data_IF_754297814436
#
_entry.id   IF_754297814436
#
_cell.length_a   1.000
_cell.length_b   1.000
_cell.length_c   1.000
_cell.angle_alpha   90.00
_cell.angle_beta   90.00
_cell.angle_gamma   90.00
#
_symmetry.space_group_name_H-M   'P 1'
#
loop_
_entity.id
_entity.type
_entity.pdbx_description
1 polymer ?
#
# COMPACT_ATOMS: atom_id res chain seq x y z
N UNK A 1 13.95 -11.57 6.45
CA UNK A 1 13.00 -12.03 7.32
C UNK A 1 12.43 -13.48 6.60
N UNK A 2 12.63 -13.56 5.92
CA UNK A 2 11.64 -14.79 4.69
C UNK A 2 12.89 -16.08 4.41
N UNK A 3 12.10 -17.17 4.37
CA UNK A 3 12.56 -18.22 3.37
C UNK A 3 13.25 -18.10 2.24
N UNK A 4 12.72 -17.04 1.31
CA UNK A 4 12.90 -16.76 0.22
C UNK A 4 14.40 -16.22 0.07
N UNK A 5 14.24 -14.61 0.97
CA UNK A 5 15.28 -14.42 1.76
C UNK A 5 16.37 -15.09 1.97
N UNK A 6 16.63 -16.11 2.77
CA UNK A 6 17.14 -17.11 3.31
C UNK A 6 18.46 -17.70 2.08
N UNK A 7 17.23 -18.13 1.13
CA UNK A 7 17.92 -18.71 -0.26
C UNK A 7 18.60 -17.79 -0.93
N UNK A 8 17.84 -17.08 -1.19
CA UNK A 8 18.80 -16.09 -1.88
C UNK A 8 20.44 -15.77 -1.54
N UNK A 9 20.54 -15.34 0.37
CA UNK A 9 21.82 -15.19 0.75
C UNK A 9 22.48 -16.68 0.42
N UNK A 10 21.97 -17.69 0.36
CA UNK A 10 23.13 -19.01 0.43
C UNK A 10 23.38 -18.90 -1.27
N UNK A 11 22.76 -19.09 -1.98
CA UNK A 11 22.83 -18.73 -3.22
C UNK A 11 23.92 -17.60 -3.47
N UNK A 12 23.69 -16.21 -2.80
CA UNK A 12 25.43 -15.64 -2.99
C UNK A 12 26.25 -16.11 -2.39
N UNK A 13 26.39 -16.93 -1.71
CA UNK A 13 27.42 -17.29 -1.31
C UNK A 13 27.94 -17.09 0.35
N UNK A 14 26.26 -16.87 1.35
CA UNK A 14 26.40 -16.76 3.09
C UNK A 14 26.21 -17.83 2.86
N UNK A 15 27.17 -18.47 3.88
CA UNK A 15 27.53 -20.00 5.07
C UNK A 15 25.89 -19.92 5.76
N UNK A 16 24.93 -20.90 5.76
CA UNK A 16 24.23 -21.22 6.00
C UNK A 16 24.12 -21.22 7.96
N UNK A 17 24.82 -21.32 8.38
CA UNK A 17 25.24 -21.06 9.74
C UNK A 17 25.48 -19.63 10.06
N UNK A 18 25.01 -18.53 9.49
CA UNK A 18 24.89 -17.37 9.76
C UNK A 18 23.87 -16.41 9.11
N UNK A 19 23.01 -17.66 9.05
CA UNK A 19 21.90 -16.86 8.12
C UNK A 19 20.08 -17.29 8.95
N UNK A 20 19.89 -16.49 9.61
CA UNK A 20 18.52 -17.25 10.03
C UNK A 20 17.45 -16.16 9.78
N UNK A 21 16.04 -17.20 9.51
CA UNK A 21 14.73 -16.64 9.37
C UNK A 21 14.10 -15.58 10.63
N UNK A 22 14.08 -14.63 11.00
CA UNK A 22 13.48 -14.02 12.13
C UNK A 22 12.06 -13.73 11.92
N UNK A 23 11.25 -13.59 10.80
CA UNK A 23 10.04 -12.88 10.92
C UNK A 23 9.97 -11.76 10.34
N UNK A 24 9.18 -10.37 9.94
CA UNK A 24 9.16 -9.40 9.95
C UNK A 24 8.66 -8.59 10.97
N UNK A 25 9.64 -7.70 11.63
CA UNK A 25 9.83 -6.83 12.70
C UNK A 25 8.00 -6.22 12.84
N UNK A 26 7.88 -5.52 11.35
CA UNK A 26 6.18 -5.18 11.23
C UNK A 26 5.08 -5.66 11.85
N UNK A 27 4.94 -7.17 12.02
CA UNK A 27 3.79 -7.93 12.81
C UNK A 27 4.08 -7.16 14.15
N UNK A 28 5.01 -7.67 14.65
CA UNK A 28 5.16 -7.02 16.32
C UNK A 28 5.20 -5.69 16.36
N UNK A 29 5.40 -4.85 15.53
CA UNK A 29 4.58 -3.16 15.44
C UNK A 29 3.62 -2.76 15.46
N UNK A 30 3.05 -3.62 14.69
CA UNK A 30 1.58 -3.75 14.27
C UNK A 30 0.59 -4.49 15.46
N UNK A 31 1.12 -5.38 15.96
CA UNK A 31 0.39 -5.89 17.22
C UNK A 31 0.37 -5.25 18.36
N UNK A 32 2.05 -4.49 18.75
CA UNK A 32 1.99 -3.62 20.18
C UNK A 32 1.38 -2.48 20.27
N UNK A 33 1.07 -1.72 18.79
CA UNK A 33 0.36 -0.65 18.70
C UNK A 33 -1.37 -0.88 18.31
N UNK A 34 -1.87 -1.82 17.99
CA UNK A 34 -3.06 -2.17 17.12
C UNK A 34 -4.22 -1.59 18.13
N UNK A 35 -4.49 -1.74 19.27
CA UNK A 35 -5.08 -0.38 20.31
C UNK A 35 -5.14 1.13 19.92
N UNK A 36 -3.88 1.41 20.13
CA UNK A 36 -3.88 3.01 19.51
C UNK A 36 -4.05 3.68 17.91
N UNK A 37 -4.11 2.32 17.65
CA UNK A 37 -4.63 2.25 16.13
C UNK A 37 -5.86 2.39 15.84
N UNK A 38 -6.34 1.41 16.40
CA UNK A 38 -7.90 1.17 16.60
C UNK A 38 -8.57 2.85 17.34
N UNK A 39 -8.21 2.76 18.35
CA UNK A 39 -8.63 4.31 19.14
C UNK A 39 -8.44 5.77 18.52
N UNK A 40 -7.60 5.25 17.33
CA UNK A 40 -7.42 6.74 16.65
C UNK A 40 -8.69 7.35 15.77
N UNK A 41 -8.54 8.71 15.95
CA UNK A 41 -10.05 9.83 15.43
C UNK A 41 -9.69 10.32 14.25
N UNK A 42 -8.56 9.60 13.69
CA UNK A 42 -7.84 10.33 12.07
C UNK A 42 -9.12 10.45 10.98
N UNK A 43 -10.31 9.38 10.97
CA UNK A 43 -11.32 9.37 10.63
C UNK A 43 -12.13 10.49 10.52
N UNK A 44 -12.47 10.89 11.68
CA UNK A 44 -13.56 12.06 11.87
C UNK A 44 -12.41 13.40 11.92
N UNK A 45 -11.45 13.48 12.00
CA UNK A 45 -10.43 14.67 11.75
C UNK A 45 -10.41 15.06 10.18
N UNK A 46 -10.34 13.94 9.49
CA UNK A 46 -10.48 13.98 7.99
C UNK A 46 -12.11 13.67 7.45
N UNK A 47 -12.53 14.04 7.81
CA UNK A 47 -14.47 14.34 7.37
C UNK A 47 -14.22 12.67 6.67
N UNK A 48 -13.74 11.46 7.01
CA UNK A 48 -13.93 10.12 6.29
C UNK A 48 -14.36 9.73 6.67
N UNK A 49 -15.04 8.91 6.00
CA UNK A 49 -16.07 7.70 5.79
C UNK A 49 -15.20 6.19 5.56
N UNK A 50 -15.59 4.95 6.53
CA UNK A 50 -14.92 3.58 5.67
C UNK A 50 -15.70 3.04 4.83
N UNK A 51 -14.77 2.34 4.48
CA UNK A 51 -15.31 2.15 2.91
C UNK A 51 -15.48 3.33 1.84
N UNK A 52 -15.35 4.46 2.29
CA UNK A 52 -15.51 5.49 1.64
C UNK A 52 -14.41 6.45 1.25
N UNK A 53 -13.09 6.29 0.78
CA UNK A 53 -12.33 6.83 0.17
C UNK A 53 -11.31 5.42 -0.29
N UNK A 54 -10.19 6.05 -1.21
CA UNK A 54 -8.96 5.49 -1.33
C UNK A 54 -8.05 6.11 -1.04
N UNK A 55 -6.90 5.39 -0.48
CA UNK A 55 -5.50 5.45 0.50
C UNK A 55 -4.52 5.86 -0.44
N UNK A 56 -4.38 6.64 -0.76
CA UNK A 56 -2.69 6.72 -2.05
C UNK A 56 -1.30 7.26 -1.00
N UNK A 57 -0.51 6.41 -1.28
CA UNK A 57 0.98 6.69 -1.02
C UNK A 57 2.03 6.48 -1.90
N UNK A 58 2.36 7.11 -2.49
CA UNK A 58 3.84 7.22 -3.96
C UNK A 58 4.33 8.66 -3.35
N UNK A 59 5.96 7.86 -3.26
CA UNK A 59 6.84 8.26 -3.35
C UNK A 59 8.22 8.06 -3.78
N UNK A 60 8.15 6.68 -4.46
CA UNK A 60 9.12 6.11 -4.59
C UNK A 60 9.75 7.07 -6.02
N UNK A 61 11.03 7.09 -6.02
CA UNK A 61 11.93 8.01 -7.47
C UNK A 61 11.33 7.34 -8.78
N UNK A 62 11.51 5.93 -9.01
CA UNK A 62 10.72 5.42 -9.70
C UNK A 62 9.33 5.71 -9.95
N UNK A 63 8.48 5.95 -9.41
CA UNK A 63 6.91 6.18 -10.02
C UNK A 63 7.17 7.88 -9.93
N UNK A 64 7.99 8.74 -9.79
CA UNK A 64 7.49 9.67 -9.49
C UNK A 64 9.30 10.84 -10.40
N UNK A 65 9.85 10.66 -10.38
CA UNK A 65 11.15 11.72 -10.78
C UNK A 65 10.96 11.85 -12.51
N UNK A 66 10.89 10.91 -13.07
CA UNK A 66 11.03 11.27 -14.04
C UNK A 66 9.35 11.96 -14.70
N UNK A 67 9.13 12.94 -15.64
CA UNK A 67 7.98 13.59 -16.21
C UNK A 67 6.48 12.44 -16.45
N UNK A 68 7.15 11.64 -17.44
CA UNK A 68 6.20 10.16 -17.64
C UNK A 68 6.10 9.66 -17.06
N UNK A 69 6.95 8.85 -15.97
CA UNK A 69 5.93 8.26 -14.37
C UNK A 69 5.02 9.14 -13.88
N UNK A 70 5.74 10.32 -13.75
CA UNK A 70 4.53 11.06 -12.95
C UNK A 70 3.08 11.28 -13.33
N UNK A 71 3.29 12.12 -14.77
CA UNK A 71 2.00 12.40 -15.15
C UNK A 71 1.51 11.17 -15.62
N UNK A 72 1.97 10.21 -15.70
CA UNK A 72 0.94 8.47 -16.25
C UNK A 72 -0.05 7.96 -14.72
N UNK A 73 1.50 7.87 -13.40
CA UNK A 73 0.17 7.54 -12.43
C UNK A 73 -0.56 8.78 -11.94
N UNK A 74 -0.54 10.24 -12.00
CA UNK A 74 -1.21 10.79 -11.39
C UNK A 74 -2.77 10.83 -12.68
N UNK A 75 -2.59 10.48 -14.05
CA UNK A 75 -3.14 10.42 -14.61
C UNK A 75 -4.38 9.07 -14.35
N UNK A 76 -3.69 8.08 -13.73
CA UNK A 76 -4.31 7.24 -13.58
C UNK A 76 -5.15 7.32 -11.61
N UNK A 77 -4.77 7.85 -10.91
CA UNK A 77 -5.06 8.45 -9.65
C UNK A 77 -6.61 9.30 -10.14
N UNK A 78 -6.41 10.52 -11.17
CA UNK A 78 -7.60 10.86 -11.76
C UNK A 78 -9.08 10.18 -11.92
N UNK A 79 -8.43 9.60 -13.00
CA UNK A 79 -9.52 8.18 -13.33
C UNK A 79 -9.76 7.04 -12.21
N UNK A 80 -9.24 6.84 -11.00
CA UNK A 80 -9.73 6.11 -9.81
C UNK A 80 -10.93 7.17 -9.18
N UNK A 81 -10.61 8.57 -9.28
CA UNK A 81 -11.62 9.51 -8.53
C UNK A 81 -12.80 9.54 -9.57
N UNK A 82 -12.45 9.87 -10.39
CA UNK A 82 -13.41 9.66 -11.58
C UNK A 82 -14.31 8.12 -11.39
N UNK A 83 -13.79 7.22 -11.51
CA UNK A 83 -14.77 5.85 -11.86
C UNK A 83 -15.70 5.33 -10.06
N UNK A 84 -14.38 5.39 -8.93
CA UNK A 84 -15.15 5.63 -7.93
C UNK A 84 -16.25 6.48 -7.28
N UNK A 85 -16.17 8.09 -7.50
CA UNK A 85 -16.57 9.15 -7.30
C UNK A 85 -16.53 9.39 -5.78
N UNK A 86 -15.59 8.62 -5.32
CA UNK A 86 -15.08 9.11 -3.85
C UNK A 86 -13.97 9.70 -3.72
N UNK A 87 -13.52 10.42 -2.30
CA UNK A 87 -12.12 11.21 -1.95
C UNK A 87 -10.99 9.91 -2.15
N UNK A 88 -9.92 10.53 -3.05
CA UNK A 88 -8.79 9.58 -2.65
C UNK A 88 -7.90 10.79 -1.41
N UNK A 89 -7.20 10.19 -0.77
CA UNK A 89 -6.70 10.73 0.61
C UNK A 89 -5.51 10.56 0.15
N UNK A 90 -4.64 11.46 -0.80
CA UNK A 90 -3.31 11.34 -0.50
C UNK A 90 -2.39 11.80 0.57
N UNK A 91 -1.63 10.52 0.85
CA UNK A 91 -0.29 10.71 2.13
C UNK A 91 0.87 11.10 1.16
N UNK A 92 0.93 12.56 1.17
CA UNK A 92 1.84 13.30 0.46
C UNK A 92 3.34 13.67 1.19
N UNK A 93 4.24 12.72 0.25
CA UNK A 93 5.90 13.22 1.35
C UNK A 93 5.98 14.07 0.70
N UNK A 94 6.94 15.26 1.26
CA UNK A 94 7.23 16.98 0.74
C UNK A 94 8.14 16.81 -0.45
N UNK A 95 8.83 15.75 -0.63
CA UNK A 95 9.31 15.49 -2.32
C UNK A 95 8.27 15.53 -3.16
N UNK A 96 7.23 14.56 -3.36
CA UNK A 96 6.45 14.46 -3.92
C UNK A 96 5.38 15.59 -4.47
N UNK A 97 5.41 16.26 -3.08
CA UNK A 97 4.57 18.13 -3.10
C UNK A 97 5.16 18.57 -4.00
N UNK A 98 6.62 18.89 -3.93
CA UNK A 98 6.99 19.81 -4.32
C UNK A 98 7.38 19.28 -6.12
N UNK A 99 7.29 18.16 -6.30
CA UNK A 99 7.27 17.87 -7.64
C UNK A 99 5.97 18.20 -8.30
N UNK A 100 4.40 17.88 -7.75
CA UNK A 100 3.43 18.35 -7.84
C UNK A 100 3.11 19.89 -8.01
N UNK A 101 3.47 20.20 -7.43
CA UNK A 101 3.16 22.48 -7.88
C UNK A 101 4.18 22.42 -8.17
N UNK A 102 5.60 22.10 -8.84
CA UNK A 102 6.56 22.36 -9.71
C UNK A 102 6.07 21.91 -11.25
N UNK A 103 5.12 20.90 -11.58
CA UNK A 103 4.75 20.13 -12.62
C UNK A 103 3.58 20.70 -13.42
N UNK A 104 2.52 21.71 -12.52
CA UNK A 104 1.43 22.40 -12.72
C UNK A 104 0.42 21.11 -13.35
N UNK A 105 0.74 20.19 -12.60
CA UNK A 105 -0.15 18.81 -12.69
C UNK A 105 -1.88 19.28 -12.39
N UNK A 106 -2.84 19.38 -13.02
CA UNK A 106 -4.42 19.47 -11.99
C UNK A 106 -4.75 18.05 -11.83
N UNK A 107 -4.38 17.86 -10.32
CA UNK A 107 -5.73 16.93 -9.98
C UNK A 107 -7.26 16.91 -9.89
N UNK A 108 -7.49 15.72 -10.25
CA UNK A 108 -9.02 15.42 -9.57
C UNK A 108 -9.20 16.36 -8.12
N UNK A 109 -10.92 17.69 -8.15
CA UNK A 109 -11.09 18.27 -7.22
C UNK A 109 -11.15 16.95 -5.96
N UNK A 110 -11.48 15.70 -5.72
CA UNK A 110 -11.38 14.58 -5.43
C UNK A 110 -10.44 13.99 -4.53
N UNK A 111 -9.15 14.26 -5.38
CA UNK A 111 -7.72 13.66 -4.41
C UNK A 111 -7.37 15.10 -3.64
N UNK A 112 -7.45 14.20 -2.17
CA UNK A 112 -6.95 15.62 -1.11
C UNK A 112 -5.24 15.33 -0.77
N UNK A 113 -4.80 16.19 -0.83
CA UNK A 113 -3.18 15.81 -0.92
C UNK A 113 -3.02 16.59 0.85
N UNK A 114 -2.32 15.56 1.72
CA UNK A 114 -2.46 15.82 2.72
C UNK A 114 -0.99 15.86 3.45
N UNK A 115 -0.29 15.92 4.42
CA UNK A 115 0.90 15.67 5.16
C UNK A 115 0.97 14.33 5.17
N UNK A 116 2.35 13.31 5.25
CA UNK A 116 2.17 12.31 5.71
C UNK A 116 2.01 12.50 7.21
N UNK A 117 1.02 11.45 7.57
CA UNK A 117 0.40 10.36 8.59
C UNK A 117 1.04 9.90 9.62
N UNK A 118 0.84 10.30 10.99
CA UNK A 118 1.66 9.49 11.70
C UNK A 118 1.20 7.91 11.12
N UNK A 119 1.97 6.62 12.58
CA UNK A 119 2.23 5.20 12.19
C UNK A 119 1.05 5.02 12.19
N UNK A 120 0.26 5.59 13.82
CA UNK A 120 -1.54 4.93 13.83
C UNK A 120 -2.17 5.32 13.05
N UNK A 121 -2.78 6.38 13.28
CA UNK A 121 -3.22 7.30 11.54
C UNK A 121 -3.03 6.45 10.59
N UNK A 122 -2.17 6.33 9.72
CA UNK A 122 -2.07 5.99 8.56
C UNK A 122 -2.46 4.59 8.49
N UNK A 123 -1.73 3.62 9.62
CA UNK A 123 -2.45 2.29 9.85
C UNK A 123 -4.39 2.13 10.14
N UNK A 124 -4.72 3.34 10.67
CA UNK A 124 -6.08 3.57 11.09
C UNK A 124 -6.93 3.43 9.93
N UNK A 125 -6.37 4.58 8.93
CA UNK A 125 -7.14 4.43 7.38
C UNK A 125 -6.43 3.18 6.71
N UNK A 126 -5.59 2.86 6.65
CA UNK A 126 -5.44 1.45 5.60
C UNK A 126 -6.60 0.45 6.26
N UNK A 127 -6.70 0.21 7.35
CA UNK A 127 -7.96 -0.75 7.76
C UNK A 127 -9.37 -0.29 7.34
N UNK A 128 -9.27 1.09 7.30
CA UNK A 128 -10.78 1.51 7.13
C UNK A 128 -10.91 2.10 5.02
N UNK A 129 -9.75 2.29 5.05
CA UNK A 129 -9.95 2.58 3.50
C UNK A 129 -10.99 1.61 2.62
N UNK A 130 -11.22 1.79 1.22
CA UNK A 130 -11.94 1.21 0.10
C UNK A 130 -10.79 0.40 0.03
N UNK A 131 -9.80 0.69 -1.02
CA UNK A 131 -8.49 0.14 -1.56
C UNK A 131 -7.43 0.77 -1.04
N UNK A 132 -6.48 0.36 -1.14
CA UNK A 132 -5.09 1.54 -1.01
C UNK A 132 -3.85 0.93 -2.02
N UNK A 133 -3.70 2.22 -2.28
CA UNK A 133 -2.55 2.38 -3.40
C UNK A 133 -1.09 2.70 -3.24
N UNK A 134 -0.18 1.88 -3.03
CA UNK A 134 1.08 2.50 -2.62
C UNK A 134 2.61 1.65 -3.36
N UNK A 135 3.47 2.50 -3.04
CA UNK A 135 4.65 2.22 -3.46
C UNK A 135 5.56 1.24 -2.32
N UNK A 136 5.14 1.68 -1.06
CA UNK A 136 5.62 1.23 -0.05
C UNK A 136 5.93 0.07 0.20
N UNK A 137 7.16 -0.24 0.36
CA UNK A 137 8.12 -1.72 0.58
C UNK A 137 7.22 -2.56 1.56
N UNK A 138 6.51 -1.70 3.05
CA UNK A 138 5.76 -2.56 3.61
C UNK A 138 4.75 -2.97 3.78
N UNK A 139 3.54 -2.52 2.69
CA UNK A 139 2.17 -3.24 2.61
C UNK A 139 2.11 -4.41 2.04
N UNK A 140 3.12 -5.16 1.39
CA UNK A 140 3.23 -6.51 1.41
C UNK A 140 2.71 -7.10 2.65
N UNK A 141 3.57 -6.50 3.89
CA UNK A 141 3.87 -7.08 5.01
C UNK A 141 2.45 -6.47 6.00
N UNK A 142 1.75 -5.58 5.83
CA UNK A 142 0.61 -5.22 6.51
C UNK A 142 -0.22 -5.54 6.05
N UNK A 143 -0.29 -5.71 4.66
CA UNK A 143 -1.69 -6.90 4.17
C UNK A 143 -1.67 -7.93 4.35
N UNK A 144 -0.45 -8.87 4.86
CA UNK A 144 -0.34 -10.29 5.35
C UNK A 144 -0.64 -10.04 7.18
N UNK A 145 -0.27 -9.13 7.81
CA UNK A 145 -0.57 -9.18 9.19
C UNK A 145 -2.26 -8.60 9.16
N UNK A 146 -2.65 -7.54 8.59
CA UNK A 146 -4.36 -7.52 8.75
C UNK A 146 -5.16 -8.45 8.21
N UNK A 147 -4.98 -8.96 6.97
CA UNK A 147 -5.69 -10.76 6.71
C UNK A 147 -5.51 -11.57 7.76
N UNK A 148 -4.16 -12.01 8.36
CA UNK A 148 -3.98 -12.65 9.95
C UNK A 148 -4.70 -12.60 10.63
N UNK A 149 -4.99 -10.90 11.06
CA UNK A 149 -6.14 -10.67 12.55
C UNK A 149 -7.99 -10.49 11.44
N UNK A 150 -7.80 -11.10 11.00
CA UNK A 150 -9.44 -11.39 10.22
C UNK A 150 -10.09 -9.70 9.74
N UNK A 151 -8.91 -8.99 9.06
CA UNK A 151 -9.30 -7.84 9.06
C UNK A 151 -8.86 -7.34 7.26
N UNK A 152 -9.26 -8.09 6.57
CA UNK A 152 -8.42 -8.11 5.24
C UNK A 152 -8.43 -6.54 4.35
N UNK A 153 -7.26 -6.39 3.82
CA UNK A 153 -7.05 -4.73 3.31
C UNK A 153 -7.20 -5.21 1.42
N UNK A 154 -7.69 -3.67 0.60
CA UNK A 154 -7.58 -3.84 -0.49
C UNK A 154 -6.19 -3.50 -0.83
N UNK A 155 -5.06 -4.36 -1.28
CA UNK A 155 -3.91 -3.67 -1.40
C UNK A 155 -3.68 -3.77 -2.76
N UNK A 156 -2.82 -2.60 -3.48
CA UNK A 156 -2.54 -2.80 -4.45
C UNK A 156 -0.93 -1.73 -4.17
N UNK A 157 0.07 -2.82 -4.85
CA UNK A 157 1.12 -2.07 -4.85
C UNK A 157 1.88 -1.71 -6.17
N UNK A 158 1.79 -0.55 -6.26
CA UNK A 158 2.26 0.16 -7.44
C UNK A 158 4.10 0.25 -7.80
N UNK A 159 4.52 -0.92 -8.28
CA UNK A 159 5.51 -1.19 -8.02
C UNK A 159 5.47 -1.78 -9.76
N UNK A 160 7.47 -1.92 -10.21
CA UNK A 160 7.38 -2.63 -11.50
C UNK A 160 8.01 -4.28 -10.91
N UNK A 161 8.41 -4.01 -10.06
CA UNK A 161 8.82 -5.26 -8.86
C UNK A 161 8.51 -5.12 -7.43
N UNK A 162 8.67 -6.45 -6.55
CA UNK A 162 8.83 -6.36 -5.52
C UNK A 162 10.06 -7.63 -4.90
N UNK A 163 10.43 -7.04 -3.26
CA UNK A 163 11.22 -7.16 -2.71
C UNK A 163 10.71 -8.56 -1.70
N UNK A 164 9.05 -8.98 -1.70
CA UNK A 164 8.50 -9.43 -0.88
C UNK A 164 7.35 -10.41 -2.01
N UNK A 165 8.14 -11.53 -2.42
CA UNK A 165 7.60 -12.33 -3.51
C UNK A 165 6.41 -13.30 -2.64
N UNK A 166 6.92 -13.72 -1.50
CA UNK A 166 6.08 -14.58 -0.95
C UNK A 166 4.94 -14.04 -0.72
N UNK A 167 4.63 -12.98 -0.19
CA UNK A 167 3.72 -12.55 0.59
C UNK A 167 2.47 -11.87 -1.41
N UNK A 168 3.16 -11.73 -2.11
CA UNK A 168 2.03 -12.05 -3.48
C UNK A 168 1.65 -13.43 -3.89
N UNK A 169 3.06 -14.47 -3.47
CA UNK A 169 2.27 -15.69 -3.78
C UNK A 169 1.17 -16.15 -3.09
N UNK A 170 1.66 -15.58 -1.58
CA UNK A 170 0.39 -16.00 -0.51
C UNK A 170 -0.99 -14.84 -1.07
N UNK A 171 -1.50 -14.35 -2.07
CA UNK A 171 -2.40 -13.33 -3.08
C UNK A 171 -2.83 -12.47 -1.68
N UNK A 172 -1.72 -12.11 -1.19
CA UNK A 172 -2.30 -10.62 -0.23
C UNK A 172 -2.69 -9.26 -0.51
N UNK A 173 -1.86 -9.04 -1.60
CA UNK A 173 -1.85 -7.94 -2.37
C UNK A 173 -1.81 -8.21 -3.90
N UNK A 174 -2.55 -7.51 -5.06
CA UNK A 174 -2.27 -6.92 -6.10
C UNK A 174 -0.71 -6.03 -6.67
N UNK A 175 -0.06 -6.74 -7.35
CA UNK A 175 1.24 -6.03 -8.33
C UNK A 175 0.57 -5.19 -9.57
N UNK A 176 0.93 -4.22 -9.73
CA UNK A 176 0.26 -3.33 -10.49
C UNK A 176 1.49 -2.54 -10.81
N UNK A 177 1.24 -1.99 -12.72
CA UNK A 177 1.75 -0.75 -13.15
C UNK A 177 1.12 0.85 -12.50
N UNK A 178 2.01 1.68 -12.96
CA UNK A 178 1.23 3.17 -12.77
C UNK A 178 0.17 4.03 -14.15
N UNK A 179 0.41 2.81 -14.82
CA UNK A 179 -0.73 3.26 -15.96
C UNK A 179 -2.36 3.23 -15.68
N UNK A 180 -3.31 4.05 -16.37
CA UNK A 180 -4.43 3.80 -15.86
C UNK A 180 -5.08 2.85 -16.13
N UNK A 181 -4.48 2.00 -17.43
CA UNK A 181 -5.57 0.42 -17.61
C UNK A 181 -5.09 -0.57 -16.37
N UNK A 182 -3.91 -0.21 -15.82
CA UNK A 182 -3.33 -1.18 -15.05
C UNK A 182 -4.13 -1.20 -13.92
N UNK A 183 -4.18 0.12 -13.80
CA UNK A 183 -4.51 0.66 -12.07
C UNK A 183 -6.08 0.61 -11.87
N UNK A 184 -6.74 0.70 -12.54
CA UNK A 184 -8.05 0.58 -12.76
C UNK A 184 -8.45 -0.81 -12.45
N UNK A 185 -7.54 -1.45 -13.34
CA UNK A 185 -7.66 -2.88 -13.26
C UNK A 185 -7.23 -3.83 -12.08
N UNK A 186 -6.22 -3.35 -11.58
CA UNK A 186 -5.74 -3.87 -9.82
C UNK A 186 -6.20 -3.35 -9.26
N UNK A 187 -7.37 -2.52 -8.66
CA UNK A 187 -7.81 -1.68 -7.96
C UNK A 187 -9.11 -2.42 -7.87
N UNK A 188 -9.98 -2.53 -9.04
CA UNK A 188 -10.83 -3.00 -9.33
C UNK A 188 -11.03 -4.86 -8.73
N UNK A 189 -9.78 -4.94 -9.05
CA UNK A 189 -9.89 -6.93 -9.01
C UNK A 189 -9.44 -7.03 -6.93
N UNK A 190 -8.92 -5.87 -6.52
CA UNK A 190 -8.27 -5.67 -5.38
C UNK A 190 -9.46 -5.64 -4.46
N UNK A 191 -10.59 -5.15 -5.03
CA UNK A 191 -12.02 -4.41 -4.10
C UNK A 191 -12.62 -5.97 -4.04
N UNK A 192 -12.43 -6.21 -5.38
CA UNK A 192 -13.53 -7.69 -5.90
C UNK A 192 -12.87 -8.91 -4.77
N UNK A 193 -12.14 -9.14 -4.52
CA UNK A 193 -11.57 -10.47 -3.96
C UNK A 193 -11.36 -10.08 -2.63
N UNK A 194 -11.18 -8.59 -1.94
CA UNK A 194 -11.62 -8.65 -0.01
C UNK A 194 -13.52 -8.49 -0.30
N UNK A 195 -13.86 -8.18 -0.93
CA UNK A 195 -15.93 -8.85 -0.97
C UNK A 195 -16.13 -9.52 -1.18
N UNK A 196 -15.26 -10.52 -1.81
CA UNK A 196 -15.85 -12.01 -1.67
C UNK A 196 -14.93 -12.92 -1.22
N UNK A 197 -14.23 -12.35 -0.07
CA UNK A 197 -13.38 -13.08 0.75
C UNK A 197 -12.66 -13.70 0.16
N UNK A 198 -11.78 -13.75 -1.07
CA UNK A 198 -11.15 -14.70 -1.28
C UNK A 198 -9.41 -14.42 -1.97
N UNK A 199 -9.03 -12.88 -1.22
CA UNK A 199 -7.77 -13.12 -0.82
C UNK A 199 -7.17 -13.98 -0.35
N UNK A 200 -6.07 -14.01 -0.42
CA UNK A 200 -4.96 -15.24 -0.74
C UNK A 200 -5.12 -16.03 1.34
N UNK A 201 -4.14 -16.18 1.51
CA UNK A 201 -3.70 -16.32 2.52
C UNK A 201 -2.53 -15.69 3.69
N UNK A 202 -2.36 -15.47 4.87
CA UNK A 202 -1.33 -14.49 5.33
C UNK A 202 -0.55 -15.20 5.40
N UNK A 203 0.60 -14.49 5.31
CA UNK A 203 2.34 -15.35 4.67
C UNK A 203 2.76 -15.32 5.95
N UNK A 204 3.28 -16.60 6.55
CA UNK A 204 3.91 -16.95 7.99
C UNK A 204 4.55 -16.30 8.42
N UNK A 205 5.57 -15.70 7.55
CA UNK A 205 7.21 -14.02 7.93
C UNK A 205 6.66 -13.19 8.37
N UNK A 206 4.73 -13.16 7.91
CA UNK A 206 4.60 -11.47 8.38
C UNK A 206 3.12 -11.60 9.06
N UNK A 207 2.97 -12.24 10.36
CA UNK A 207 2.08 -12.60 11.01
C UNK A 207 2.72 -13.10 12.33
#
# INVERSE_FOLDING_TARGET
YSEPARKYLHEMGMPKERTYVTGSPMAEVLHGNLDKIEASDVLDRLGLQPNKYILLSAHREENIDTDKNFTSLFEAINALAEKYDMPILYSCHPRSRKKLESSGFKLDPRVRVNEPLGFNDYNKLQMNALAIVSDSGTLPEESSFYLSIGHPIAAVCIRTSTERPEALESGNFILAGITTQELLQATGMAIDMKQKGILGKPCPDYT
#
